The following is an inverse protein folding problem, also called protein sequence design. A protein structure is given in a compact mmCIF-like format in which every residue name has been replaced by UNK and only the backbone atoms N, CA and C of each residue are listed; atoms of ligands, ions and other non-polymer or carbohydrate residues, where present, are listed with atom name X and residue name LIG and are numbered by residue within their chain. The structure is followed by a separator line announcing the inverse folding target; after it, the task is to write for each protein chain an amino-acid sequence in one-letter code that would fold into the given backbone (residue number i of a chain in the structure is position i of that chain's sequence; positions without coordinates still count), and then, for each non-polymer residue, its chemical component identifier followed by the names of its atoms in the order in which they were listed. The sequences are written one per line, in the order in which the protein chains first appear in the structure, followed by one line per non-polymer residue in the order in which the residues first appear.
data_IF_334898056718
#
_entry.id   IF_334898056718
#
_cell.length_a   1.000
_cell.length_b   1.000
_cell.length_c   1.000
_cell.angle_alpha   90.00
_cell.angle_beta   90.00
_cell.angle_gamma   90.00
#
_symmetry.space_group_name_H-M   'P 1'
#
loop_
_entity.id
_entity.type
_entity.pdbx_description
1 polymer ?
#
# COMPACT_ATOMS: atom_id res chain seq x y z
N UNK A 1 5.63 26.11 7.34
CA UNK A 1 6.35 24.72 7.13
C UNK A 1 6.83 24.16 8.60
N UNK A 2 5.95 23.93 9.29
CA UNK A 2 6.30 23.91 11.15
C UNK A 2 7.34 23.09 11.58
N UNK A 3 8.05 23.04 12.28
CA UNK A 3 9.15 22.10 13.09
C UNK A 3 8.72 20.29 13.24
N UNK A 4 7.16 20.25 13.64
CA UNK A 4 6.78 19.15 12.86
C UNK A 4 6.79 18.24 11.96
N UNK A 5 6.56 19.53 10.66
CA UNK A 5 6.75 19.02 9.33
C UNK A 5 7.88 18.46 9.01
N UNK A 6 9.09 18.75 9.61
CA UNK A 6 10.23 18.83 9.05
C UNK A 6 10.79 17.01 9.81
N UNK A 7 10.37 17.27 11.54
CA UNK A 7 10.58 16.03 12.03
C UNK A 7 10.29 14.67 11.24
N UNK A 8 9.11 14.60 10.79
CA UNK A 8 8.21 13.85 10.09
C UNK A 8 9.61 13.14 8.41
N UNK A 9 10.09 14.03 7.74
CA UNK A 9 10.35 13.97 6.51
C UNK A 9 11.41 13.29 6.90
N UNK A 10 12.10 13.14 8.21
CA UNK A 10 13.47 12.59 8.23
C UNK A 10 13.20 11.22 8.81
N UNK A 11 12.03 10.55 9.14
CA UNK A 11 11.69 9.06 9.45
C UNK A 11 11.82 8.17 8.03
N UNK A 12 13.34 7.62 8.21
CA UNK A 12 13.40 7.20 6.93
C UNK A 12 13.44 6.16 7.70
N UNK A 13 13.08 4.46 7.11
CA UNK A 13 13.09 3.24 7.64
C UNK A 13 14.19 2.59 7.45
N UNK A 14 14.92 2.01 8.80
CA UNK A 14 16.20 1.22 8.84
C UNK A 14 15.87 0.23 8.49
N UNK A 15 14.89 -0.33 7.56
CA UNK A 15 14.34 -1.72 6.97
C UNK A 15 15.97 -2.16 6.12
N UNK A 16 16.04 -3.92 6.10
CA UNK A 16 17.20 -4.52 5.93
C UNK A 16 16.85 -4.40 4.87
N UNK A 17 17.53 -4.82 3.87
CA UNK A 17 18.14 -4.60 2.14
C UNK A 17 16.36 -5.89 1.80
N UNK A 18 16.10 -5.63 0.83
CA UNK A 18 15.26 -6.76 0.32
C UNK A 18 15.80 -7.89 -0.06
N UNK A 19 15.12 -9.22 0.63
CA UNK A 19 15.42 -10.75 0.31
C UNK A 19 14.84 -11.29 -0.93
N UNK A 20 14.56 -10.12 -2.15
CA UNK A 20 14.55 -10.28 -3.47
C UNK A 20 14.78 -9.01 -4.43
N UNK A 21 14.68 -9.51 -5.77
CA UNK A 21 15.56 -8.16 -6.59
C UNK A 21 14.67 -6.98 -6.58
N UNK A 22 15.14 -5.54 -6.48
CA UNK A 22 14.64 -4.70 -6.66
C UNK A 22 15.24 -3.80 -7.81
N UNK A 23 14.96 -4.35 -8.84
CA UNK A 23 16.08 -3.52 -9.49
C UNK A 23 14.62 -3.64 -11.08
N UNK A 24 13.66 -3.65 -10.68
CA UNK A 24 12.20 -3.53 -11.65
C UNK A 24 12.39 -5.14 -12.23
N UNK A 25 13.37 -6.47 -12.02
CA UNK A 25 13.20 -7.44 -13.14
C UNK A 25 11.88 -8.15 -12.38
N UNK A 26 12.05 -8.46 -10.92
CA UNK A 26 10.95 -9.62 -10.37
C UNK A 26 9.97 -8.68 -9.67
N UNK A 27 9.29 -7.89 -10.30
CA UNK A 27 7.55 -7.77 -9.01
C UNK A 27 7.20 -8.56 -8.52
N UNK A 28 7.36 -9.63 -8.87
CA UNK A 28 6.85 -11.07 -8.19
C UNK A 28 7.01 -11.37 -6.86
N UNK A 29 8.69 -11.45 -6.57
CA UNK A 29 9.32 -11.57 -5.61
C UNK A 29 8.79 -10.85 -4.31
N UNK A 30 8.86 -9.46 -4.85
CA UNK A 30 8.07 -8.51 -3.86
C UNK A 30 6.84 -8.61 -3.20
N UNK A 31 5.67 -8.83 -4.14
CA UNK A 31 4.59 -9.30 -3.73
C UNK A 31 4.53 -10.11 -3.10
N UNK A 32 4.62 -11.40 -3.26
CA UNK A 32 4.91 -12.92 -2.32
C UNK A 32 5.85 -12.42 -0.91
N UNK A 33 6.48 -11.77 -0.88
CA UNK A 33 7.30 -11.56 0.30
C UNK A 33 6.52 -10.68 1.15
N UNK A 34 5.66 -9.90 0.79
CA UNK A 34 4.60 -8.65 1.73
C UNK A 34 3.16 -9.73 1.75
N UNK A 35 3.13 -10.20 1.09
CA UNK A 35 1.79 -11.75 0.87
C UNK A 35 2.43 -12.36 2.41
N UNK A 36 4.00 -13.00 2.21
CA UNK A 36 4.38 -14.15 3.30
C UNK A 36 4.09 -13.20 4.60
N UNK A 37 5.06 -11.94 4.79
CA UNK A 37 4.77 -11.39 6.05
C UNK A 37 3.16 -11.27 6.43
N UNK A 38 2.63 -10.98 5.43
CA UNK A 38 1.15 -10.38 6.11
C UNK A 38 0.29 -11.77 6.66
N UNK A 39 0.80 -13.13 6.06
CA UNK A 39 0.37 -13.78 6.06
C UNK A 39 1.05 -14.93 7.81
N UNK A 40 1.91 -14.30 7.78
CA UNK A 40 2.76 -14.72 8.97
C UNK A 40 2.49 -14.29 10.45
N UNK A 41 2.03 -12.71 10.14
CA UNK A 41 1.46 -11.99 11.21
C UNK A 41 -0.19 -12.50 11.36
N UNK A 42 -0.85 -13.11 10.36
CA UNK A 42 -2.13 -14.05 10.77
C UNK A 42 -2.14 -14.77 11.29
N UNK A 43 -1.32 -16.07 10.80
CA UNK A 43 -0.77 -16.70 11.37
C UNK A 43 -0.63 -17.26 13.10
N UNK A 44 0.03 -15.81 13.69
CA UNK A 44 0.33 -15.85 14.67
C UNK A 44 -0.54 -15.07 15.77
N UNK A 45 -1.84 -14.30 15.12
CA UNK A 45 -3.15 -14.38 16.14
C UNK A 45 -3.90 -14.55 15.98
N UNK A 46 -4.64 -15.57 14.92
CA UNK A 46 -5.67 -15.71 14.64
C UNK A 46 -5.61 -17.32 15.03
N UNK A 47 -4.75 -17.93 15.37
CA UNK A 47 -5.14 -18.92 15.92
C UNK A 47 -5.39 -19.49 17.81
N UNK A 48 -5.06 -18.06 18.23
CA UNK A 48 -4.70 -17.62 19.84
C UNK A 48 -6.67 -17.14 20.00
N UNK A 49 -7.01 -16.12 18.85
CA UNK A 49 -8.87 -15.90 18.70
C UNK A 49 -9.47 -16.92 18.45
N UNK A 50 -9.24 -17.77 17.56
CA UNK A 50 -10.01 -18.58 17.43
C UNK A 50 -10.24 -19.82 18.33
N UNK A 51 -9.04 -19.91 18.86
CA UNK A 51 -8.85 -21.23 20.27
C UNK A 51 -10.08 -20.04 21.29
N UNK A 52 -9.75 -19.21 22.06
CA UNK A 52 -10.84 -18.45 22.62
C UNK A 52 -12.23 -18.38 22.40
N UNK A 53 -12.58 -18.28 20.93
CA UNK A 53 -13.78 -18.61 20.55
C UNK A 53 -14.25 -20.08 20.87
N UNK A 54 -13.83 -21.10 19.83
CA UNK A 54 -13.89 -22.14 20.12
C UNK A 54 -14.68 -23.25 21.29
N UNK A 55 -13.60 -22.50 22.20
CA UNK A 55 -13.00 -23.39 23.46
C UNK A 55 -14.88 -23.13 24.34
N UNK A 56 -15.66 -22.46 23.89
CA UNK A 56 -16.77 -21.65 24.00
C UNK A 56 -18.13 -23.24 23.99
N UNK A 57 -17.72 -23.70 22.59
CA UNK A 57 -18.70 -24.70 22.32
C UNK A 57 -17.72 -26.17 22.71
N UNK A 58 -16.64 -26.24 23.21
CA UNK A 58 -15.96 -27.71 23.56
C UNK A 58 -16.73 -27.64 25.45
N UNK A 59 -17.11 -26.81 25.58
CA UNK A 59 -16.22 -26.93 27.49
C UNK A 59 -17.85 -26.63 28.12
N UNK A 60 -18.92 -25.66 26.92
CA UNK A 60 -19.70 -25.82 27.38
C UNK A 60 -20.08 -25.02 28.61
N UNK A 61 -19.33 -24.22 29.10
CA UNK A 61 -19.04 -22.87 30.37
C UNK A 61 -19.49 -21.82 30.19
N UNK A 62 -20.92 -21.35 30.62
CA UNK A 62 -21.71 -20.53 30.12
C UNK A 62 -20.56 -19.04 30.57
N UNK A 63 -19.91 -19.33 31.60
CA UNK A 63 -18.90 -18.43 31.99
C UNK A 63 -17.96 -17.64 31.28
N UNK A 64 -17.46 -18.66 30.68
CA UNK A 64 -16.66 -18.21 29.21
C UNK A 64 -17.55 -16.92 28.35
N UNK A 65 -18.30 -17.12 27.92
CA UNK A 65 -18.98 -16.21 27.12
C UNK A 65 -18.42 -14.51 26.82
N UNK A 66 -17.81 -13.92 28.15
CA UNK A 66 -17.45 -12.88 27.76
C UNK A 66 -16.53 -13.34 26.75
N UNK A 67 -15.56 -14.22 27.07
CA UNK A 67 -13.87 -14.28 26.45
C UNK A 67 -13.81 -15.18 25.03
N UNK A 68 -15.62 -15.62 24.53
CA UNK A 68 -15.72 -16.35 23.61
C UNK A 68 -16.10 -14.97 22.68
N UNK A 69 -17.13 -13.79 23.14
CA UNK A 69 -17.22 -12.77 22.55
C UNK A 69 -16.00 -12.02 21.60
N UNK A 70 -14.92 -11.71 22.84
CA UNK A 70 -13.60 -11.16 22.64
C UNK A 70 -13.10 -12.09 21.50
N UNK A 71 -13.10 -13.55 21.88
CA UNK A 71 -12.30 -14.19 21.10
C UNK A 71 -12.98 -14.27 18.87
N UNK A 72 -14.48 -14.16 19.33
CA UNK A 72 -15.20 -13.56 18.12
C UNK A 72 -14.40 -12.33 17.06
N UNK A 73 -14.44 -11.30 18.28
CA UNK A 73 -14.33 -9.98 17.53
C UNK A 73 -13.33 -10.10 17.34
N UNK A 74 -11.85 -11.12 18.02
CA UNK A 74 -10.63 -10.81 17.14
C UNK A 74 -10.28 -11.52 16.04
N UNK A 75 -11.15 -12.93 15.83
CA UNK A 75 -11.18 -13.49 14.82
C UNK A 75 -11.93 -12.48 13.44
N UNK A 76 -12.63 -12.06 13.17
CA UNK A 76 -13.55 -11.53 12.42
C UNK A 76 -12.10 -10.02 12.02
N UNK A 77 -11.67 -9.65 13.13
CA UNK A 77 -10.89 -8.31 12.93
C UNK A 77 -9.64 -8.56 12.58
N UNK A 78 -8.99 -9.69 12.45
CA UNK A 78 -7.89 -10.54 12.05
C UNK A 78 -8.37 -11.11 10.93
N UNK A 79 -9.43 -11.88 10.27
CA UNK A 79 -9.88 -12.05 9.02
C UNK A 79 -10.10 -10.70 8.16
N UNK A 80 -10.25 -9.55 8.50
CA UNK A 80 -11.03 -8.18 7.84
C UNK A 80 -9.59 -7.46 7.30
N UNK A 81 -8.30 -7.46 8.29
CA UNK A 81 -7.03 -6.86 8.27
C UNK A 81 -6.57 -7.95 6.96
N UNK A 82 -6.37 -9.19 7.57
CA UNK A 82 -6.05 -9.78 6.44
C UNK A 82 -6.56 -9.80 4.77
N UNK A 83 -7.87 -9.48 4.85
CA UNK A 83 -8.59 -9.20 3.61
C UNK A 83 -8.08 -8.03 2.82
N UNK A 84 -8.01 -7.20 3.77
CA UNK A 84 -7.79 -5.64 3.54
C UNK A 84 -6.04 -5.58 2.75
N UNK A 85 -4.99 -6.37 3.52
CA UNK A 85 -3.47 -6.57 2.93
C UNK A 85 -3.31 -7.54 1.46
N UNK A 86 -4.42 -8.63 1.23
CA UNK A 86 -4.33 -9.18 0.39
C UNK A 86 -4.84 -8.46 -0.55
N UNK A 87 -6.25 -8.02 -0.77
CA UNK A 87 -6.62 -7.11 -1.64
C UNK A 87 -5.78 -5.66 -2.29
N UNK A 88 -5.11 -5.31 -1.17
CA UNK A 88 -4.04 -4.45 -1.84
C UNK A 88 -2.58 -4.44 -2.59
N UNK A 89 -2.21 -5.94 -2.17
CA UNK A 89 -1.11 -6.91 -2.83
C UNK A 89 -2.04 -6.95 -4.41
N UNK A 90 -2.97 -7.42 -4.00
CA UNK A 90 -3.21 -7.94 -5.39
C UNK A 90 -3.92 -6.77 -6.28
N UNK A 91 -3.94 -5.46 -5.84
CA UNK A 91 -4.03 -4.14 -6.38
C UNK A 91 -2.77 -3.79 -7.28
N UNK A 92 -1.84 -3.82 -6.45
CA UNK A 92 -0.72 -4.10 -6.86
C UNK A 92 0.17 -4.75 -7.91
N UNK A 93 -0.14 -6.20 -7.76
CA UNK A 93 0.06 -7.02 -8.62
C UNK A 93 -0.44 -6.91 -10.13
N UNK A 94 -1.27 -6.31 -9.93
CA UNK A 94 -2.69 -6.42 -10.79
C UNK A 94 -2.49 -5.09 -11.55
N UNK A 95 -2.07 -4.01 -11.33
CA UNK A 95 -1.01 -2.73 -11.84
C UNK A 95 0.11 -3.15 -12.53
N UNK A 96 1.12 -3.87 -11.71
CA UNK A 96 2.33 -4.57 -12.25
C UNK A 96 1.93 -5.21 -13.14
N UNK A 97 1.12 -6.41 -13.46
CA UNK A 97 0.82 -6.93 -15.14
C UNK A 97 0.16 -6.15 -15.98
N UNK A 98 -0.39 -4.47 -16.12
CA UNK A 98 -1.11 -3.86 -16.96
C UNK A 98 -0.26 -2.35 -17.25
N UNK A 99 0.65 -2.48 -16.28
CA UNK A 99 1.27 -1.20 -17.06
C UNK A 99 2.78 -2.01 -16.97
N UNK A 100 3.56 -1.00 -17.95
CA UNK A 100 4.90 -1.40 -18.14
C UNK A 100 5.72 -1.06 -16.69
N UNK A 101 7.06 -1.49 -15.97
CA UNK A 101 7.92 -0.84 -15.05
C UNK A 101 8.77 -0.16 -15.11
N UNK A 102 8.20 1.17 -15.39
CA UNK A 102 9.32 2.44 -15.92
C UNK A 102 10.08 3.21 -14.50
N UNK A 103 11.18 3.08 -14.39
CA UNK A 103 12.57 3.61 -13.47
C UNK A 103 12.02 5.34 -13.76
N UNK A 104 11.77 5.90 -12.85
CA UNK A 104 11.42 7.23 -12.53
C UNK A 104 12.37 7.70 -11.33
N UNK A 105 13.06 8.83 -12.07
CA UNK A 105 14.38 9.95 -11.74
C UNK A 105 13.69 11.59 -11.72
N UNK A 106 14.23 12.34 -11.14
CA UNK A 106 14.33 11.95 -9.47
C UNK A 106 12.92 12.07 -9.02
N UNK A 107 12.64 11.70 -7.21
CA UNK A 107 11.53 12.05 -7.09
C UNK A 107 11.58 12.72 -5.95
N UNK A 108 10.75 14.27 -5.78
CA UNK A 108 10.77 14.54 -4.47
C UNK A 108 9.28 14.31 -3.63
N UNK A 109 9.86 14.47 -2.10
CA UNK A 109 9.08 13.93 -1.43
C UNK A 109 8.04 15.56 -0.81
N UNK A 110 7.21 15.63 -1.45
CA UNK A 110 6.31 16.77 -0.93
C UNK A 110 5.75 16.99 0.42
N UNK A 111 5.45 15.42 1.49
CA UNK A 111 5.30 15.94 2.46
C UNK A 111 4.58 14.38 2.93
N UNK A 112 4.03 14.41 4.65
CA UNK A 112 3.42 13.44 5.22
C UNK A 112 2.46 13.72 5.71
N UNK A 113 1.04 13.17 4.97
CA UNK A 113 -0.34 13.90 5.74
C UNK A 113 -0.79 13.03 7.34
N UNK A 114 -0.35 11.62 7.34
CA UNK A 114 -0.57 10.75 8.33
C UNK A 114 0.59 9.47 8.37
N UNK A 115 0.49 9.41 9.21
CA UNK A 115 1.42 7.80 9.80
C UNK A 115 1.43 6.55 9.13
N UNK A 116 0.49 6.71 7.75
CA UNK A 116 0.27 5.53 6.39
C UNK A 116 0.16 6.10 5.38
N UNK A 117 -0.24 7.85 4.97
CA UNK A 117 0.17 8.08 3.49
C UNK A 117 1.14 9.32 3.30
N UNK A 118 2.29 9.03 1.98
CA UNK A 118 3.23 10.20 1.82
C UNK A 118 2.62 10.73 0.50
N UNK A 119 3.34 11.88 0.28
CA UNK A 119 2.81 12.43 -1.26
C UNK A 119 4.66 12.61 -1.69
N UNK A 120 4.39 12.33 -3.40
CA UNK A 120 5.40 12.05 -3.81
C UNK A 120 5.33 13.09 -5.14
N UNK A 121 5.62 13.62 -5.91
CA UNK A 121 5.61 14.37 -7.03
C UNK A 121 7.34 13.35 -8.03
N UNK A 122 7.03 13.23 -8.97
CA UNK A 122 8.05 12.74 -10.29
C UNK A 122 8.41 14.06 -10.65
N UNK A 123 10.01 14.34 -10.68
CA UNK A 123 10.91 15.68 -11.46
C UNK A 123 11.10 15.81 -12.30
N UNK A 124 11.45 14.87 -13.14
CA UNK A 124 12.08 14.87 -14.32
C UNK A 124 11.11 15.02 -15.63
N UNK A 125 9.79 15.22 -15.16
CA UNK A 125 8.83 15.51 -16.46
C UNK A 125 8.59 17.62 -15.98
N UNK A 126 8.90 18.21 -16.43
CA UNK A 126 8.75 19.62 -16.66
C UNK A 126 7.57 20.07 -15.86
N UNK A 127 7.32 20.21 -15.09
CA UNK A 127 5.88 20.89 -14.23
C UNK A 127 4.68 19.76 -14.22
N UNK A 128 4.89 18.25 -13.96
CA UNK A 128 3.99 17.53 -13.73
C UNK A 128 3.15 18.34 -12.78
N UNK A 129 2.13 18.66 -13.17
CA UNK A 129 0.75 19.10 -11.96
C UNK A 129 0.66 18.23 -10.72
N UNK A 130 0.83 16.84 -10.69
CA UNK A 130 0.51 15.79 -10.09
C UNK A 130 0.78 15.74 -8.76
N UNK A 131 0.38 15.89 -7.68
CA UNK A 131 1.08 15.88 -6.20
C UNK A 131 0.06 13.92 -6.08
N UNK A 132 0.48 12.72 -5.97
CA UNK A 132 0.44 11.35 -5.83
C UNK A 132 0.65 11.54 -4.01
N UNK A 133 -0.65 10.32 -3.65
CA UNK A 133 -0.83 9.60 -2.87
C UNK A 133 -0.10 8.23 -2.12
N UNK A 134 0.92 8.33 -1.76
CA UNK A 134 1.61 6.71 -1.37
C UNK A 134 1.00 6.12 -0.73
N UNK A 135 0.02 5.44 -0.70
CA UNK A 135 -0.01 4.46 0.64
C UNK A 135 0.95 2.73 1.14
N UNK A 136 1.54 2.47 1.77
CA UNK A 136 2.55 1.23 2.06
C UNK A 136 0.99 0.39 1.69
N UNK A 137 1.75 -0.42 1.70
CA UNK A 137 1.12 -2.30 1.21
C UNK A 137 1.84 -2.80 2.83
N UNK A 138 2.33 -2.82 3.10
CA UNK A 138 2.64 -2.94 4.83
C UNK A 138 1.86 -2.08 5.83
N UNK A 139 1.28 -0.56 5.29
CA UNK A 139 1.00 0.33 6.33
C UNK A 139 1.92 0.72 7.29
N UNK A 140 3.64 1.05 6.90
CA UNK A 140 4.49 2.02 7.43
C UNK A 140 4.50 2.68 7.52
N UNK A 141 4.34 3.60 8.06
CA UNK A 141 4.62 5.51 8.44
C UNK A 141 5.77 6.10 8.60
N UNK A 142 6.52 5.24 7.84
CA UNK A 142 7.80 5.94 7.16
C UNK A 142 8.11 5.95 6.04
N UNK A 143 9.39 7.15 5.71
CA UNK A 143 9.60 7.04 4.07
C UNK A 143 10.44 6.08 4.17
N UNK A 144 10.38 5.24 2.94
CA UNK A 144 11.53 4.08 2.27
C UNK A 144 12.61 4.14 2.24
N UNK A 145 13.44 4.12 2.49
CA UNK A 145 15.41 4.43 2.28
C UNK A 145 15.28 4.42 1.21
N UNK A 146 16.16 5.18 0.21
CA UNK A 146 16.49 5.14 -1.04
C UNK A 146 15.20 5.58 -2.25
N UNK A 147 14.19 6.84 -1.39
CA UNK A 147 13.01 6.71 -2.38
C UNK A 147 13.49 7.84 -3.27
N UNK A 148 14.23 8.88 -2.60
CA UNK A 148 14.80 9.79 -3.54
C UNK A 148 15.78 9.84 -4.54
N UNK A 149 16.45 8.49 -4.62
CA UNK A 149 16.95 7.55 -5.55
C UNK A 149 16.71 7.63 -6.79
N UNK A 150 15.41 7.30 -6.79
CA UNK A 150 14.25 6.45 -7.90
C UNK A 150 13.42 5.70 -7.54
N UNK A 151 12.43 5.53 -8.32
CA UNK A 151 11.32 4.62 -7.97
C UNK A 151 11.38 3.67 -9.41
N UNK A 152 10.69 2.51 -9.10
CA UNK A 152 9.90 1.75 -10.12
C UNK A 152 8.81 1.90 -10.14
N UNK A 153 7.58 3.06 -11.23
CA UNK A 153 6.55 3.18 -11.06
C UNK A 153 5.77 2.46 -12.47
N UNK A 154 5.20 1.94 -12.10
CA UNK A 154 3.92 1.34 -12.87
C UNK A 154 2.11 1.60 -12.80
N UNK A 155 1.87 2.46 -13.83
CA UNK A 155 0.75 3.00 -13.73
C UNK A 155 0.51 4.68 -14.66
N UNK A 156 -0.25 4.83 -14.53
CA UNK A 156 -0.49 6.61 -15.10
C UNK A 156 -1.15 7.58 -14.09
N UNK A 157 -0.10 8.62 -14.71
CA UNK A 157 -0.01 9.79 -13.28
C UNK A 157 -1.52 10.32 -13.30
N UNK A 158 -2.69 10.74 -14.06
CA UNK A 158 -3.85 11.24 -14.09
C UNK A 158 -4.62 9.75 -12.92
N UNK A 159 -4.59 8.42 -13.11
CA UNK A 159 -5.53 7.63 -12.44
C UNK A 159 -4.49 7.05 -10.84
N UNK A 160 -2.84 7.02 -11.40
CA UNK A 160 -2.37 6.48 -10.19
C UNK A 160 -1.56 5.26 -10.60
N UNK A 161 -1.20 4.40 -9.50
CA UNK A 161 -0.57 3.32 -9.70
C UNK A 161 0.49 2.19 -8.73
N UNK A 162 1.56 2.13 -9.21
CA UNK A 162 2.21 1.28 -7.70
C UNK A 162 3.83 1.48 -8.05
N UNK A 163 4.33 1.73 -6.97
CA UNK A 163 5.97 1.91 -6.75
C UNK A 163 6.76 0.82 -6.20
N UNK A 164 7.89 0.22 -6.92
CA UNK A 164 8.76 -0.72 -6.07
C UNK A 164 9.66 0.42 -5.68
N UNK A 165 10.26 0.52 -4.35
CA UNK A 165 11.62 1.37 -3.92
C UNK A 165 12.75 0.59 -4.18
N UNK A 166 13.61 0.83 -4.59
CA UNK A 166 15.27 0.25 -4.96
C UNK A 166 15.84 0.30 -3.73
N UNK A 167 16.66 -1.00 -3.47
CA UNK A 167 16.70 -1.64 -2.44
C UNK A 167 16.09 -2.02 -1.14
N UNK A 168 15.34 -0.91 -0.80
CA UNK A 168 14.43 -1.96 0.65
C UNK A 168 13.21 -2.36 0.03
N UNK A 169 12.86 -2.06 -1.13
CA UNK A 169 11.94 -3.35 -1.89
C UNK A 169 9.98 -3.08 -0.99
N UNK A 170 10.08 -1.74 -1.13
CA UNK A 170 8.74 -1.65 -0.40
C UNK A 170 7.75 -0.95 -1.24
N UNK A 171 6.50 -1.85 -1.36
CA UNK A 171 5.70 -1.63 -2.13
C UNK A 171 4.88 -0.25 -1.86
N UNK A 172 4.55 0.66 -2.44
CA UNK A 172 3.63 1.78 -2.57
C UNK A 172 2.16 1.97 -3.62
N UNK A 173 1.48 1.95 -3.08
CA UNK A 173 0.14 2.16 -4.38
C UNK A 173 -0.10 3.43 -3.94
N UNK A 174 -0.34 4.13 -5.77
CA UNK A 174 -0.14 5.81 -5.76
C UNK A 174 -1.61 6.14 -6.35
N UNK A 175 -2.29 6.86 -5.56
CA UNK A 175 -3.57 7.68 -5.80
C UNK A 175 -2.93 9.25 -6.18
N UNK A 176 -3.68 10.16 -6.85
CA UNK A 176 -3.77 11.27 -7.08
C UNK A 176 -4.68 11.92 -5.78
N UNK A 177 -3.47 12.87 -5.21
CA UNK A 177 -3.95 13.40 -3.63
C UNK A 177 -5.67 14.14 -4.07
N UNK A 178 -5.72 14.98 -5.03
CA UNK A 178 -7.02 15.69 -5.09
C UNK A 178 -7.90 14.69 -6.37
N UNK A 179 -8.49 13.55 -5.79
CA UNK A 179 -9.00 12.59 -6.71
C UNK A 179 -9.94 13.57 -7.89
N UNK A 180 -11.33 14.43 -6.93
CA UNK A 180 -12.36 14.62 -7.25
C UNK A 180 -11.62 16.30 -8.50
N UNK A 181 -10.31 16.81 -8.06
CA UNK A 181 -10.07 18.15 -8.74
C UNK A 181 -8.99 17.94 -9.91
N UNK A 182 -9.34 16.20 -10.12
CA UNK A 182 -8.59 15.87 -11.31
C UNK A 182 -9.92 14.84 -12.59
N UNK A 183 -10.85 15.10 -11.84
CA UNK A 183 -11.92 14.43 -13.45
C UNK A 183 -11.18 14.60 -14.68
N UNK A 184 -11.57 16.55 -14.69
CA UNK A 184 -10.92 16.86 -16.02
C UNK A 184 -9.86 16.05 -17.07
N UNK A 185 -8.15 15.85 -16.04
CA UNK A 185 -7.33 15.47 -16.59
C UNK A 185 -7.81 13.65 -16.90
N UNK A 186 -8.83 13.16 -16.35
CA UNK A 186 -9.16 11.99 -16.71
C UNK A 186 -10.16 11.60 -17.86
N UNK A 187 -10.67 12.42 -17.28
CA UNK A 187 -11.95 12.46 -18.96
C UNK A 187 -11.38 12.77 -20.03
N UNK A 188 -10.37 14.28 -19.78
CA UNK A 188 -9.65 14.22 -20.89
C UNK A 188 -8.27 12.85 -21.54
N UNK A 189 -8.00 12.30 -20.70
CA UNK A 189 -6.91 10.80 -21.01
C UNK A 189 -7.44 10.17 -22.11
N UNK A 190 -8.84 10.24 -22.38
CA UNK A 190 -9.14 9.39 -23.41
C UNK A 190 -9.46 7.86 -22.83
N UNK A 191 -10.60 7.12 -24.06
CA UNK A 191 -11.42 5.65 -23.41
C UNK A 191 -10.01 4.89 -23.03
N UNK A 192 -9.18 4.63 -23.63
CA UNK A 192 -8.22 3.88 -23.85
C UNK A 192 -7.38 3.56 -22.60
N UNK A 193 -6.65 4.91 -22.05
CA UNK A 193 -6.09 4.90 -20.93
C UNK A 193 -7.16 5.07 -19.47
N UNK A 194 -8.59 5.01 -19.70
CA UNK A 194 -9.62 5.03 -18.65
C UNK A 194 -9.67 3.41 -18.70
N UNK A 195 -9.72 2.64 -19.77
CA UNK A 195 -10.42 1.54 -19.46
C UNK A 195 -8.85 0.53 -19.41
N UNK A 196 -7.41 1.39 -19.25
CA UNK A 196 -6.17 0.21 -18.91
C UNK A 196 -6.03 0.77 -17.46
N UNK A 197 -7.10 1.48 -16.68
CA UNK A 197 -6.76 2.01 -15.69
C UNK A 197 -7.62 1.20 -14.73
N UNK A 198 -9.28 0.71 -15.35
CA UNK A 198 -9.76 -0.20 -14.84
C UNK A 198 -9.61 -1.49 -15.04
N UNK A 199 -8.75 -1.82 -16.10
CA UNK A 199 -8.10 -2.98 -16.41
C UNK A 199 -6.96 -3.54 -15.04
N UNK A 200 -6.40 -2.46 -14.38
CA UNK A 200 -5.72 -2.36 -13.39
C UNK A 200 -6.02 -2.29 -12.42
N UNK A 201 -7.23 -2.04 -12.14
CA UNK A 201 -8.08 -1.98 -10.65
C UNK A 201 -7.64 -0.67 -10.26
N UNK A 202 -7.28 0.35 -10.88
CA UNK A 202 -7.14 2.00 -9.99
C UNK A 202 -8.70 2.05 -10.25
N UNK A 203 -9.73 2.32 -9.08
CA UNK A 203 -10.48 2.80 -8.78
C UNK A 203 -10.66 4.15 -8.05
N UNK A 204 -11.88 4.58 -8.29
CA UNK A 204 -11.93 6.08 -7.58
C UNK A 204 -12.04 5.58 -6.03
N UNK A 205 -11.31 6.21 -4.86
CA UNK A 205 -11.62 5.78 -3.47
C UNK A 205 -12.60 6.54 -3.41
N UNK A 206 -13.96 4.78 -3.46
CA UNK A 206 -14.85 5.40 -2.19
C UNK A 206 -15.03 6.34 -1.25
N UNK A 207 -15.37 7.70 -1.39
CA UNK A 207 -15.54 8.97 -0.10
C UNK A 207 -15.62 8.26 0.85
N UNK A 208 -14.61 8.86 1.86
CA UNK A 208 -14.60 8.59 3.38
C UNK A 208 -14.56 10.29 4.30
#
# INVERSE_FOLDING_TARGET
MTERDRRRDDLVSDTPPAPYATDGTDFGGAVRYHYGVALKKFLKFFPVFLLLWVQLFVLHLDYLLPVAIVGMFGTVWTLFLLADRLSFTRKCSKVFRTYPLEFRTPVEKYGMESTHTLFLRFGDQGGTPFTLRAKHALGRGRWPAGITDGVWFAGDEPFGGAVIVPGSGELLFLQPRDWAARDEDRDSAGPERTEKAGRAGIKRPARR
#
